data_IF_979673628040
#
_entry.id   IF_979673628040
#
_cell.length_a   1.000
_cell.length_b   1.000
_cell.length_c   1.000
_cell.angle_alpha   90.00
_cell.angle_beta   90.00
_cell.angle_gamma   90.00
#
_symmetry.space_group_name_H-M   'P 1'
#
loop_
_entity.id
_entity.type
_entity.pdbx_description
1 polymer ?
#
# COMPACT_ATOMS: atom_id res chain seq x y z
N UNK A 1 -7.59 -27.24 -61.21
CA UNK A 1 -7.18 -28.15 -59.68
C UNK A 1 -6.48 -27.28 -58.68
N UNK A 2 -7.59 -26.99 -58.19
CA UNK A 2 -7.35 -27.35 -56.24
C UNK A 2 -5.90 -27.40 -55.44
N UNK A 3 -6.67 -27.02 -54.20
CA UNK A 3 -5.63 -26.89 -53.07
C UNK A 3 -4.20 -26.03 -53.52
N UNK A 4 -4.06 -24.94 -53.20
CA UNK A 4 -2.75 -24.28 -52.15
C UNK A 4 -3.70 -23.10 -51.67
N UNK A 5 -4.64 -22.86 -51.18
CA UNK A 5 -4.86 -21.85 -50.27
C UNK A 5 -4.44 -23.02 -48.44
N UNK A 6 -4.40 -21.76 -47.48
CA UNK A 6 -4.22 -22.57 -46.06
C UNK A 6 -2.39 -22.72 -46.23
N UNK A 7 -1.86 -21.91 -46.13
CA UNK A 7 -0.91 -21.85 -45.01
C UNK A 7 0.41 -20.70 -45.31
N UNK A 8 -0.43 -19.23 -44.92
CA UNK A 8 0.35 -18.17 -43.86
C UNK A 8 -0.68 -17.22 -43.10
N UNK A 9 -1.77 -17.93 -42.75
CA UNK A 9 -2.53 -17.28 -41.68
C UNK A 9 -2.46 -17.75 -40.19
N UNK A 10 -1.26 -19.19 -39.70
CA UNK A 10 -1.47 -19.78 -38.98
C UNK A 10 -0.26 -19.48 -38.06
N UNK A 11 0.41 -18.70 -38.23
CA UNK A 11 1.77 -18.01 -37.98
C UNK A 11 1.60 -17.13 -36.23
N UNK A 12 0.38 -16.14 -36.72
CA UNK A 12 0.38 -15.20 -35.38
C UNK A 12 -0.98 -15.28 -35.11
N UNK A 13 -1.77 -16.44 -34.89
CA UNK A 13 -2.49 -16.90 -33.49
C UNK A 13 -1.93 -17.65 -32.87
N UNK A 14 -1.75 -17.54 -31.95
CA UNK A 14 -0.76 -18.15 -30.74
C UNK A 14 0.65 -18.42 -30.02
N UNK A 15 0.97 -16.51 -30.03
CA UNK A 15 1.40 -16.56 -28.79
C UNK A 15 0.77 -15.30 -28.59
N UNK A 16 -0.29 -15.30 -27.51
CA UNK A 16 -1.01 -14.98 -26.65
C UNK A 16 -0.21 -15.37 -25.45
N UNK A 17 0.71 -15.05 -25.11
CA UNK A 17 0.84 -14.89 -24.16
C UNK A 17 0.48 -14.13 -23.16
N UNK A 18 -1.34 -14.80 -22.74
CA UNK A 18 -1.66 -14.29 -21.59
C UNK A 18 -0.64 -14.46 -20.30
N UNK A 19 -0.08 -12.95 -20.67
CA UNK A 19 1.01 -12.49 -19.09
C UNK A 19 -0.27 -12.74 -18.85
N UNK A 20 -0.78 -13.46 -17.87
CA UNK A 20 -1.28 -13.26 -16.06
C UNK A 20 -0.16 -12.58 -15.45
N UNK A 21 -0.57 -11.07 -15.59
CA UNK A 21 0.00 -9.98 -14.87
C UNK A 21 -0.58 -10.51 -13.49
N UNK A 22 0.11 -11.06 -12.23
CA UNK A 22 -0.36 -11.14 -11.19
C UNK A 22 -1.22 -9.92 -10.80
N UNK A 23 -1.95 -10.11 -10.30
CA UNK A 23 -2.85 -9.27 -9.73
C UNK A 23 -2.66 -7.80 -8.81
N UNK A 24 -1.13 -8.05 -8.86
CA UNK A 24 -0.52 -7.25 -8.17
C UNK A 24 -0.04 -5.83 -8.77
N UNK A 25 -0.52 -4.92 -8.47
CA UNK A 25 -0.28 -3.89 -9.01
C UNK A 25 1.63 -2.96 -8.88
N UNK A 26 2.06 -2.22 -9.51
CA UNK A 26 3.12 -1.89 -9.24
C UNK A 26 3.10 -1.15 -7.52
N UNK A 27 4.42 -1.12 -7.05
CA UNK A 27 4.93 -0.74 -5.94
C UNK A 27 4.93 0.93 -5.95
N UNK A 28 4.10 1.86 -5.33
CA UNK A 28 3.60 3.01 -5.45
C UNK A 28 5.03 3.27 -4.17
N UNK A 29 4.69 2.98 -3.10
CA UNK A 29 5.33 3.03 -2.06
C UNK A 29 5.71 2.16 -1.14
N UNK A 30 6.74 1.66 -0.42
CA UNK A 30 7.66 0.66 -0.04
C UNK A 30 8.57 1.20 1.59
N UNK A 31 8.19 0.99 2.89
CA UNK A 31 8.84 1.01 3.76
C UNK A 31 8.86 0.07 4.47
N UNK A 32 9.87 -1.23 4.49
CA UNK A 32 9.93 -2.86 5.01
C UNK A 32 10.14 -2.42 6.73
N UNK A 33 9.43 -3.73 7.21
CA UNK A 33 9.52 -3.86 8.56
C UNK A 33 11.26 -3.79 9.00
N UNK A 34 11.04 -3.37 10.39
CA UNK A 34 12.68 -3.63 11.10
C UNK A 34 12.58 -5.15 11.90
N UNK A 35 12.68 -6.15 11.78
CA UNK A 35 12.90 -7.37 12.04
C UNK A 35 13.81 -7.41 13.13
N UNK A 36 14.78 -6.98 13.03
CA UNK A 36 16.19 -6.86 14.16
C UNK A 36 15.81 -6.23 14.82
N UNK A 37 15.80 -5.14 15.07
CA UNK A 37 16.25 -3.65 16.03
C UNK A 37 14.66 -3.11 16.48
N UNK A 38 13.36 -3.19 15.58
CA UNK A 38 12.19 -2.64 15.23
C UNK A 38 11.45 -3.37 16.68
N UNK A 39 10.25 -2.35 16.87
CA UNK A 39 9.42 -3.00 17.83
C UNK A 39 8.13 -2.21 17.30
N UNK A 40 6.99 -2.49 18.11
CA UNK A 40 5.96 -1.62 18.02
C UNK A 40 4.95 -1.21 18.53
N UNK A 41 4.19 -0.24 17.83
CA UNK A 41 3.63 1.26 18.05
C UNK A 41 2.31 0.61 18.55
N UNK A 42 1.80 0.94 19.46
CA UNK A 42 -0.08 0.54 19.76
C UNK A 42 -0.52 1.68 18.84
N UNK A 43 -1.43 1.35 18.04
CA UNK A 43 -2.49 2.14 17.28
C UNK A 43 -3.75 1.32 17.12
N UNK A 44 -4.96 2.03 17.86
CA UNK A 44 -6.14 1.37 16.95
C UNK A 44 -7.17 2.33 17.75
N UNK A 45 -8.76 2.43 17.33
CA UNK A 45 -9.73 2.94 16.92
C UNK A 45 -9.67 4.15 17.69
N UNK A 46 -9.55 3.88 19.35
CA UNK A 46 -10.02 4.53 20.31
C UNK A 46 -9.26 5.39 20.61
N UNK A 47 -7.69 5.22 20.76
CA UNK A 47 -6.61 5.97 21.26
C UNK A 47 -5.22 5.08 21.75
N UNK A 48 -4.15 4.85 21.49
CA UNK A 48 -3.24 5.87 20.01
C UNK A 48 -3.72 5.71 18.71
N UNK A 49 -3.79 6.53 17.86
CA UNK A 49 -3.53 6.54 16.68
C UNK A 49 -2.18 6.83 15.78
N UNK A 50 -1.80 6.18 15.36
CA UNK A 50 -0.02 6.44 14.56
C UNK A 50 -0.51 6.67 13.38
N UNK A 51 0.51 7.62 12.71
CA UNK A 51 0.64 7.96 11.30
C UNK A 51 1.72 8.05 10.95
N UNK A 52 2.05 7.99 9.33
CA UNK A 52 3.24 7.80 9.03
C UNK A 52 2.86 8.87 7.59
N UNK A 53 4.42 9.20 6.71
CA UNK A 53 4.05 9.88 5.67
C UNK A 53 4.45 9.31 4.27
N UNK A 54 4.70 9.70 3.11
CA UNK A 54 4.43 8.68 1.91
C UNK A 54 4.53 10.26 0.90
N UNK A 55 5.08 9.91 0.28
CA UNK A 55 5.22 10.85 -1.57
C UNK A 55 4.35 9.99 -2.76
N UNK A 56 3.39 10.89 -3.27
CA UNK A 56 2.76 10.58 -4.10
C UNK A 56 3.78 10.25 -5.79
N UNK A 57 4.00 9.69 -5.83
CA UNK A 57 5.54 9.53 -6.94
C UNK A 57 4.79 9.72 -8.65
N UNK A 58 3.64 9.15 -8.56
CA UNK A 58 3.15 9.09 -9.96
C UNK A 58 1.85 9.17 -10.10
N UNK A 59 1.23 9.70 -9.27
CA UNK A 59 0.08 10.83 -9.12
C UNK A 59 -1.58 9.49 -9.62
N UNK A 60 -1.24 8.15 -9.69
CA UNK A 60 -2.12 7.14 -9.14
C UNK A 60 -2.59 7.20 -7.83
N UNK A 61 -3.85 6.60 -8.67
CA UNK A 61 -4.32 5.75 -6.75
C UNK A 61 -3.51 4.73 -6.10
N UNK A 62 -4.36 4.82 -5.12
CA UNK A 62 -3.69 3.19 -4.43
C UNK A 62 -4.52 2.42 -4.72
N UNK A 63 -4.08 1.45 -4.56
CA UNK A 63 -4.88 0.12 -4.95
C UNK A 63 -4.79 -0.96 -3.96
N UNK A 64 -3.95 -1.22 -3.23
CA UNK A 64 -3.24 -2.18 -2.12
C UNK A 64 -2.62 -1.48 -1.38
N UNK A 65 -2.75 -2.30 0.14
CA UNK A 65 -1.60 -1.30 1.13
C UNK A 65 -1.28 -2.88 1.76
N UNK A 66 -0.43 -3.10 2.03
CA UNK A 66 0.29 -4.18 2.84
C UNK A 66 1.54 -3.50 3.97
N UNK A 67 0.89 -4.08 5.51
CA UNK A 67 1.13 -3.49 6.41
C UNK A 67 1.44 -4.84 7.63
N UNK A 68 2.17 -4.46 8.42
CA UNK A 68 3.35 -5.28 9.55
C UNK A 68 2.88 -4.93 10.98
N UNK A 69 2.57 -6.01 11.93
CA UNK A 69 2.38 -5.77 12.76
C UNK A 69 2.64 -7.21 13.98
N UNK A 70 2.42 -7.02 15.64
CA UNK A 70 2.12 -7.86 16.18
C UNK A 70 1.34 -7.39 17.24
N UNK A 71 1.06 -8.84 18.57
CA UNK A 71 0.32 -8.44 19.44
C UNK A 71 1.16 -8.79 20.70
N UNK A 72 0.59 -8.36 21.58
CA UNK A 72 1.03 -8.40 22.70
C UNK A 72 1.35 -9.82 23.63
N UNK A 73 0.12 -10.35 23.24
CA UNK A 73 0.15 -11.69 24.06
C UNK A 73 0.42 -13.22 23.08
N UNK A 74 1.63 -12.62 21.71
CA UNK A 74 2.27 -13.41 20.88
C UNK A 74 1.25 -14.37 20.67
N UNK A 75 -0.01 -14.70 20.14
CA UNK A 75 -0.75 -15.88 19.29
C UNK A 75 0.72 -17.00 19.01
N UNK A 76 1.48 -16.42 18.40
CA UNK A 76 2.19 -17.65 17.64
C UNK A 76 1.21 -18.17 16.27
N UNK A 77 0.31 -18.28 15.91
CA UNK A 77 -0.24 -18.91 14.56
C UNK A 77 -0.11 -18.92 13.44
N UNK A 78 0.05 -19.59 12.61
CA UNK A 78 0.20 -19.26 11.31
C UNK A 78 -0.50 -17.64 10.05
N UNK A 79 -1.92 -17.93 11.27
CA UNK A 79 -3.19 -17.04 10.54
C UNK A 79 -3.24 -16.10 11.70
N UNK A 80 -3.36 -14.16 11.67
CA UNK A 80 -3.35 -13.27 12.38
C UNK A 80 -4.37 -13.58 12.99
N UNK A 81 -4.30 -12.99 14.32
CA UNK A 81 -5.95 -12.68 15.47
C UNK A 81 -6.67 -12.21 14.49
N UNK A 82 -7.98 -12.62 14.46
CA UNK A 82 -8.94 -11.94 14.39
C UNK A 82 -9.51 -10.26 14.92
N UNK A 83 -9.10 -9.50 13.73
CA UNK A 83 -8.63 -8.24 14.23
C UNK A 83 -9.50 -7.37 13.09
N UNK A 84 -10.23 -6.19 12.88
CA UNK A 84 -10.51 -5.05 11.68
C UNK A 84 -9.07 -4.14 11.79
N UNK A 85 -9.21 -3.63 10.64
CA UNK A 85 -8.66 -2.11 10.56
C UNK A 85 -8.82 -1.09 9.85
N UNK A 86 -8.75 -0.17 10.62
CA UNK A 86 -9.51 1.13 9.92
C UNK A 86 -8.21 2.10 9.19
N UNK A 87 -7.76 2.42 8.32
CA UNK A 87 -6.67 3.15 7.50
C UNK A 87 -7.60 4.66 7.17
N UNK A 88 -6.78 5.55 7.11
CA UNK A 88 -7.02 7.17 7.28
C UNK A 88 -5.91 7.71 6.31
N UNK A 89 -6.10 8.61 5.45
CA UNK A 89 -5.48 9.15 4.09
C UNK A 89 -5.12 10.68 4.80
N UNK A 90 -4.77 11.63 4.99
CA UNK A 90 -4.63 12.59 5.25
C UNK A 90 -3.66 13.96 4.49
N UNK A 91 -4.24 15.07 4.03
CA UNK A 91 -3.43 16.00 3.77
C UNK A 91 -2.21 15.98 4.99
N UNK A 92 -0.79 16.48 4.17
CA UNK A 92 0.21 16.85 5.10
C UNK A 92 -0.16 18.14 5.15
N UNK A 93 0.36 18.65 6.78
CA UNK A 93 0.44 19.94 7.06
C UNK A 93 2.02 19.97 7.29
N UNK A 94 2.67 20.85 6.48
CA UNK A 94 4.51 21.25 6.51
C UNK A 94 4.57 21.50 7.47
N UNK A 95 5.65 21.06 7.64
CA UNK A 95 6.65 21.36 8.76
C UNK A 95 7.01 22.67 8.63
N UNK A 96 7.27 23.57 9.82
CA UNK A 96 7.86 24.98 9.87
C UNK A 96 9.11 24.86 10.47
N UNK A 97 9.59 26.45 10.61
CA UNK A 97 10.87 26.53 11.61
C UNK A 97 10.82 26.10 12.82
N UNK A 98 9.17 25.98 13.21
CA UNK A 98 9.12 25.43 15.13
C UNK A 98 8.31 24.70 15.03
N UNK A 99 7.55 23.63 13.99
CA UNK A 99 6.68 22.94 13.78
C UNK A 99 7.14 21.64 13.22
N UNK A 100 6.98 19.83 13.65
CA UNK A 100 7.43 19.15 12.79
C UNK A 100 5.68 19.27 11.50
N UNK A 101 6.05 18.48 10.54
CA UNK A 101 4.74 18.15 9.85
C UNK A 101 4.19 16.85 10.21
N UNK A 102 2.66 17.27 9.91
CA UNK A 102 1.59 16.11 10.57
C UNK A 102 0.19 15.65 9.91
N UNK A 103 -0.43 15.08 10.03
CA UNK A 103 -1.75 14.20 9.31
C UNK A 103 -2.38 16.30 9.72
N UNK A 104 -2.91 16.44 8.49
CA UNK A 104 -4.00 17.90 8.16
C UNK A 104 -5.12 16.97 8.06
N UNK A 105 -5.81 17.71 7.41
CA UNK A 105 -7.67 16.95 7.41
C UNK A 105 -7.45 15.47 6.81
N UNK A 106 -8.46 14.82 7.06
CA UNK A 106 -8.46 13.48 6.22
C UNK A 106 -8.85 13.29 5.09
N UNK A 107 -8.44 13.29 4.24
CA UNK A 107 -8.97 12.73 3.16
C UNK A 107 -9.87 11.65 2.80
N UNK A 108 -9.62 10.47 3.15
CA UNK A 108 -10.32 9.48 3.19
C UNK A 108 -10.15 8.24 4.55
N UNK A 109 -11.40 7.64 4.94
CA UNK A 109 -11.11 6.20 5.58
C UNK A 109 -11.46 5.22 4.68
N UNK A 110 -10.75 4.43 5.26
CA UNK A 110 -11.31 2.81 4.94
C UNK A 110 -11.57 1.91 5.87
N UNK A 111 -12.11 1.19 6.47
CA UNK A 111 -12.54 0.22 6.88
C UNK A 111 -12.76 -1.25 6.30
N UNK A 112 -11.28 -1.74 6.98
CA UNK A 112 -10.95 -2.99 6.47
C UNK A 112 -11.09 -4.31 7.18
N UNK A 113 -12.21 -5.21 6.71
CA UNK A 113 -12.76 -5.82 7.00
C UNK A 113 -12.65 -7.34 6.07
N UNK A 114 -11.89 -6.93 5.03
CA UNK A 114 -11.64 -8.17 3.82
C UNK A 114 -10.17 -7.93 3.86
N UNK A 115 -9.58 -8.61 4.04
CA UNK A 115 -7.75 -9.08 4.13
C UNK A 115 -7.56 -10.22 3.93
N UNK A 116 -6.04 -10.47 3.83
CA UNK A 116 -5.13 -11.43 4.38
C UNK A 116 -4.66 -11.41 5.42
N UNK A 117 -4.41 -11.77 6.28
CA UNK A 117 -3.50 -11.88 7.44
C UNK A 117 -2.50 -12.77 7.92
N UNK A 118 -1.41 -13.10 7.47
CA UNK A 118 -0.17 -13.98 7.70
C UNK A 118 1.12 -13.32 9.14
N UNK A 119 1.15 -14.89 9.46
CA UNK A 119 2.42 -14.73 10.14
C UNK A 119 3.97 -14.83 9.33
N UNK A 120 4.67 -13.83 9.36
CA UNK A 120 5.50 -12.95 8.29
C UNK A 120 6.86 -13.25 8.73
N UNK A 121 7.48 -13.06 9.52
CA UNK A 121 8.96 -12.92 10.37
C UNK A 121 8.94 -12.88 11.65
N UNK A 122 9.91 -13.37 12.24
CA UNK A 122 10.30 -13.10 14.05
C UNK A 122 11.21 -11.86 14.30
N UNK A 123 10.59 -11.37 15.29
CA UNK A 123 11.42 -9.91 15.31
C UNK A 123 12.19 -10.73 16.78
N UNK A 124 13.63 -10.04 16.18
CA UNK A 124 14.93 -10.70 17.25
C UNK A 124 14.78 -10.09 18.54
N UNK A 125 14.95 -8.80 18.77
CA UNK A 125 15.07 -8.23 19.94
C UNK A 125 13.48 -8.41 20.47
N UNK A 126 12.42 -8.26 20.32
CA UNK A 126 11.36 -8.36 21.04
C UNK A 126 10.78 -10.10 21.04
N UNK A 127 11.40 -10.90 20.65
CA UNK A 127 10.87 -12.08 20.81
C UNK A 127 9.51 -12.59 20.63
N UNK A 128 9.36 -12.18 19.47
CA UNK A 128 7.83 -12.37 19.35
C UNK A 128 7.48 -12.69 18.14
N UNK A 129 6.17 -13.19 17.51
CA UNK A 129 5.98 -13.14 15.91
C UNK A 129 5.47 -11.92 15.44
N UNK A 130 5.49 -11.90 14.28
CA UNK A 130 5.26 -10.73 13.45
C UNK A 130 4.45 -11.13 12.63
N UNK A 131 3.06 -10.22 11.85
CA UNK A 131 2.22 -10.47 10.88
C UNK A 131 2.42 -9.32 10.25
N UNK A 132 1.64 -10.07 8.84
CA UNK A 132 1.88 -9.09 7.73
C UNK A 132 -0.09 -9.30 7.09
N UNK A 133 -0.14 -8.05 6.66
CA UNK A 133 -1.63 -7.82 6.47
C UNK A 133 -2.05 -7.28 5.12
N UNK A 134 -2.33 -7.74 4.11
CA UNK A 134 -3.04 -7.42 3.09
C UNK A 134 -3.80 -7.33 2.40
N UNK A 135 -4.38 -5.79 1.68
CA UNK A 135 -5.97 -6.06 1.45
C UNK A 135 -5.73 -4.90 0.29
N UNK A 136 -6.76 -5.20 -0.55
CA UNK A 136 -7.28 -4.28 -1.84
C UNK A 136 -8.53 -3.47 -1.08
N UNK A 137 -7.87 -1.93 -1.85
CA UNK A 137 -8.97 -0.82 -1.64
C UNK A 137 -9.22 -0.33 -3.40
N UNK A 138 -9.37 -0.88 -4.05
CA UNK A 138 -9.41 -0.26 -5.68
C UNK A 138 -10.63 0.30 -5.73
N UNK A 139 -11.53 0.43 -4.93
CA UNK A 139 -12.68 1.22 -5.06
C UNK A 139 -12.77 2.47 -3.83
N UNK A 140 -12.20 2.21 -3.67
CA UNK A 140 -12.49 3.91 -2.14
C UNK A 140 -10.30 4.56 -1.93
N UNK A 141 -9.85 5.31 -3.17
CA UNK A 141 -8.86 5.41 -3.29
C UNK A 141 -9.33 7.53 -3.45
N UNK A 142 -8.84 8.57 -2.54
CA UNK A 142 -9.00 9.59 -2.87
C UNK A 142 -7.71 9.84 -3.95
N UNK A 143 -8.39 11.03 -4.93
CA UNK A 143 -7.44 11.61 -5.88
C UNK A 143 -6.15 11.91 -5.20
N UNK A 144 -5.18 11.91 -5.44
CA UNK A 144 -3.27 12.09 -5.32
C UNK A 144 -2.88 13.05 -6.65
N UNK A 145 -2.07 13.74 -6.13
CA UNK A 145 -1.39 14.47 -6.97
C UNK A 145 0.16 13.97 -6.80
N UNK A 146 1.00 14.28 -8.28
CA UNK A 146 2.59 14.02 -8.40
C UNK A 146 3.06 14.69 -7.08
N UNK A 147 4.27 14.36 -6.68
CA UNK A 147 5.19 14.85 -5.81
C UNK A 147 4.68 15.42 -4.74
N UNK A 148 3.53 15.36 -4.09
CA UNK A 148 2.76 15.54 -3.20
C UNK A 148 3.15 14.82 -1.51
N UNK A 149 3.05 15.22 -0.72
CA UNK A 149 3.35 14.36 0.61
C UNK A 149 1.45 14.37 0.88
N UNK A 150 1.75 12.67 1.45
CA UNK A 150 0.60 12.42 2.40
C UNK A 150 0.44 11.85 3.57
N UNK A 151 -0.26 11.33 4.23
CA UNK A 151 -0.04 10.49 5.50
C UNK A 151 -0.86 9.61 5.24
N UNK A 152 -0.40 8.72 5.84
CA UNK A 152 -1.43 7.44 6.58
C UNK A 152 -1.46 6.60 7.94
N UNK A 153 -2.77 6.52 8.65
CA UNK A 153 -2.78 5.70 9.68
C UNK A 153 -3.20 4.66 9.57
N UNK A 154 -2.74 3.55 10.30
CA UNK A 154 -3.52 2.40 10.67
C UNK A 154 -3.74 2.12 11.75
N UNK A 155 -5.03 1.72 12.00
CA UNK A 155 -5.15 1.16 13.05
C UNK A 155 -6.34 0.38 13.44
N UNK A 156 -6.08 -0.85 14.47
CA UNK A 156 -6.69 -2.00 14.56
C UNK A 156 -8.55 -1.40 15.01
N UNK A 157 -8.99 -2.21 15.07
CA UNK A 157 -10.71 -2.14 15.79
C UNK A 157 -11.03 -3.55 15.85
N UNK A 158 -12.12 -3.45 16.50
CA UNK A 158 -13.14 -4.25 17.12
C UNK A 158 -13.22 -5.26 15.95
N UNK A 159 -13.41 -6.80 15.98
CA UNK A 159 -13.60 -7.62 15.04
C UNK A 159 -15.15 -7.62 14.50
N UNK A 160 -15.82 -7.54 13.39
CA UNK A 160 -17.42 -7.27 13.51
C UNK A 160 -18.14 -8.47 13.98
N UNK A 161 -17.69 -9.03 13.95
CA UNK A 161 -18.06 -10.86 14.20
C UNK A 161 -17.82 -10.72 16.05
N UNK A 162 -16.69 -9.91 17.03
CA UNK A 162 -16.72 -10.00 18.40
C UNK A 162 -16.55 -8.56 18.68
N UNK A 163 -17.61 -7.86 18.48
CA UNK A 163 -17.18 -6.21 18.95
C UNK A 163 -17.06 -6.16 20.44
N UNK A 164 -16.84 -7.14 21.40
CA UNK A 164 -16.70 -7.07 22.52
C UNK A 164 -15.26 -7.65 23.27
N UNK A 165 -14.57 -7.92 22.12
CA UNK A 165 -12.96 -8.56 22.17
C UNK A 165 -12.67 -7.31 21.92
N UNK A 166 -11.72 -6.98 23.36
CA UNK A 166 -10.62 -6.08 23.47
C UNK A 166 -8.97 -6.10 23.00
N UNK A 167 -9.03 -7.67 22.44
CA UNK A 167 -7.82 -8.48 22.07
C UNK A 167 -7.20 -7.35 20.58
N UNK A 168 -8.14 -6.48 19.98
CA UNK A 168 -7.58 -5.62 18.99
C UNK A 168 -6.75 -4.83 19.17
N UNK A 169 -6.61 -4.10 20.94
CA UNK A 169 -6.00 -2.94 21.64
C UNK A 169 -4.54 -3.36 21.86
N UNK A 170 -4.45 -4.52 21.89
CA UNK A 170 -3.07 -5.14 21.67
C UNK A 170 -2.25 -5.12 20.46
N UNK A 171 -2.35 -4.89 19.57
CA UNK A 171 -1.84 -4.27 18.50
C UNK A 171 -1.16 -3.41 18.12
N UNK A 172 0.08 -3.82 17.81
CA UNK A 172 1.06 -2.85 18.00
C UNK A 172 1.40 -2.70 16.20
N UNK A 173 1.69 -1.33 15.29
CA UNK A 173 2.37 -1.41 14.43
C UNK A 173 3.61 -1.49 14.24
N UNK A 174 4.82 -2.10 13.48
CA UNK A 174 5.89 -2.26 13.28
C UNK A 174 6.25 -1.13 12.89
N UNK A 175 7.47 -0.69 13.34
CA UNK A 175 8.54 0.07 12.95
C UNK A 175 9.52 -0.42 11.53
N UNK A 176 9.79 0.83 10.57
CA UNK A 176 10.81 0.53 9.42
C UNK A 176 11.95 0.93 9.64
N UNK A 177 12.71 -0.19 9.00
CA UNK A 177 14.71 0.31 8.61
C UNK A 177 14.66 1.16 7.61
N UNK A 178 13.71 1.67 6.81
CA UNK A 178 13.71 2.60 5.62
C UNK A 178 13.02 3.46 7.14
N UNK A 179 13.62 5.18 6.32
CA UNK A 179 13.37 6.36 6.64
C UNK A 179 13.17 7.38 5.89
N UNK A 180 12.21 7.75 5.50
CA UNK A 180 12.21 9.00 4.73
C UNK A 180 11.49 10.14 5.01
N UNK A 181 11.55 11.60 4.43
CA UNK A 181 11.06 12.68 4.64
C UNK A 181 10.69 13.31 6.65
N UNK A 182 10.24 13.41 7.15
CA UNK A 182 9.75 13.30 8.70
C UNK A 182 9.83 12.37 8.93
N UNK A 183 9.19 11.68 10.43
CA UNK A 183 8.90 11.21 11.28
C UNK A 183 7.21 10.68 11.30
N UNK A 184 7.47 9.58 11.89
CA UNK A 184 6.30 9.20 11.89
C UNK A 184 5.67 9.76 13.28
N UNK A 185 4.24 9.95 13.71
CA UNK A 185 3.57 10.92 14.79
C UNK A 185 2.42 10.09 15.07
N UNK A 186 2.16 10.48 16.44
CA UNK A 186 0.68 9.71 17.16
C UNK A 186 -0.18 11.21 17.91
N UNK A 187 -1.19 11.00 17.72
CA UNK A 187 -2.21 11.87 18.50
C UNK A 187 -2.71 10.21 19.85
N UNK A 188 -2.11 10.36 21.11
CA UNK A 188 -2.23 9.66 21.92
C UNK A 188 -3.76 9.89 22.83
N UNK A 189 -4.71 10.75 22.39
CA UNK A 189 -5.17 11.24 23.16
C UNK A 189 -6.78 11.52 22.32
N UNK A 190 -6.61 10.72 21.44
CA UNK A 190 -8.20 11.26 19.85
C UNK A 190 -8.04 12.73 19.98
N UNK A 191 -7.51 13.91 20.10
CA UNK A 191 -7.84 15.25 20.28
C UNK A 191 -7.38 15.91 19.18
N UNK A 192 -6.46 15.13 18.03
CA UNK A 192 -5.80 16.01 16.76
C UNK A 192 -4.27 16.35 16.83
N UNK A 193 -4.40 16.54 18.24
CA UNK A 193 -3.00 16.74 18.48
C UNK A 193 -1.88 15.48 18.29
N UNK A 194 -1.15 16.09 17.08
CA UNK A 194 0.28 15.12 16.78
C UNK A 194 1.53 15.55 17.85
N UNK A 195 2.12 14.54 18.15
CA UNK A 195 3.59 14.33 18.71
C UNK A 195 4.32 13.29 17.95
N UNK A 196 5.62 13.90 17.57
CA UNK A 196 6.84 13.15 16.99
C UNK A 196 6.73 11.74 18.02
N UNK A 197 7.09 10.69 17.54
CA UNK A 197 7.77 9.25 17.95
C UNK A 197 8.67 9.38 18.36
N UNK A 198 9.76 10.24 17.50
CA UNK A 198 11.18 10.08 17.37
C UNK A 198 12.03 11.06 18.40
N UNK A 199 11.18 12.62 18.90
CA UNK A 199 11.53 13.08 20.34
C UNK A 199 11.09 12.41 21.30
N UNK A 200 10.15 11.08 21.42
CA UNK A 200 10.54 10.04 22.80
C UNK A 200 11.63 9.90 23.57
N UNK A 201 11.84 9.88 24.55
CA UNK A 201 13.06 9.95 25.48
C UNK A 201 13.52 8.46 25.14
N UNK A 202 12.41 7.46 24.99
CA UNK A 202 13.07 5.63 24.68
C UNK A 202 13.97 5.85 23.48
N UNK A 203 13.54 7.02 22.65
CA UNK A 203 13.55 6.50 21.06
C UNK A 203 15.19 7.10 20.99
N UNK A 204 15.74 7.97 22.01
CA UNK A 204 16.90 8.90 21.99
C UNK A 204 17.28 9.59 20.99
N UNK A 205 16.11 10.00 20.15
CA UNK A 205 16.47 10.51 18.71
C UNK A 205 16.77 9.96 17.34
N UNK A 206 16.20 8.52 17.72
CA UNK A 206 16.16 8.13 16.64
C UNK A 206 15.12 7.93 16.23
N UNK A 207 14.97 8.62 14.68
CA UNK A 207 14.18 8.65 13.54
C UNK A 207 13.17 7.28 13.54
N UNK A 208 11.63 7.55 13.68
CA UNK A 208 10.93 6.40 13.94
C UNK A 208 9.74 6.36 12.62
N UNK A 209 9.66 5.51 11.77
CA UNK A 209 9.42 5.52 10.70
C UNK A 209 7.68 3.93 11.33
N UNK A 210 7.04 3.97 9.95
CA UNK A 210 6.18 2.50 10.09
C UNK A 210 6.72 1.59 8.59
N UNK A 211 5.98 0.75 9.00
CA UNK A 211 6.07 -0.42 7.78
C UNK A 211 5.17 -0.74 7.56
N UNK A 212 5.11 -0.08 6.31
CA UNK A 212 4.01 -0.28 5.40
C UNK A 212 4.10 -0.44 3.53
N UNK A 213 3.54 -0.96 2.80
CA UNK A 213 3.70 -0.84 1.16
C UNK A 213 2.19 -0.17 0.46
N UNK A 214 2.04 0.33 -0.64
CA UNK A 214 1.34 0.76 -1.63
C UNK A 214 1.74 0.41 -2.61
N UNK A 215 0.47 -0.14 -3.02
CA UNK A 215 0.45 -0.71 -4.58
C UNK A 215 -0.36 0.81 -5.64
N UNK A 216 0.05 0.68 -6.72
CA UNK A 216 -0.92 1.19 -8.08
C UNK A 216 -0.97 0.41 -8.75
N UNK A 217 -2.37 0.86 -10.19
CA UNK A 217 -2.45 -0.15 -11.52
C UNK A 217 -1.38 0.20 -11.81
N UNK A 218 -1.13 -1.28 -12.48
CA UNK A 218 -0.26 -1.00 -13.77
C UNK A 218 -0.53 -0.21 -14.70
N UNK A 219 0.93 0.28 -15.10
CA UNK A 219 0.58 0.87 -16.75
C UNK A 219 0.10 -0.04 -17.53
N UNK A 220 -0.76 -0.03 -17.92
CA UNK A 220 -1.85 -0.70 -19.01
C UNK A 220 -0.59 -0.03 -20.50
N UNK A 221 0.59 -1.41 -20.40
CA UNK A 221 1.84 -0.84 -21.98
C UNK A 221 1.08 -0.21 -23.29
N UNK A 222 1.26 1.09 -23.11
CA UNK A 222 0.82 2.31 -24.19
C UNK A 222 2.02 1.47 -25.48
N UNK A 223 3.06 0.57 -25.36
CA UNK A 223 3.08 -0.56 -26.26
C UNK A 223 2.70 -0.87 -26.96
N UNK A 224 0.59 -1.77 -26.37
CA UNK A 224 0.22 -2.10 -27.42
C UNK A 224 -0.95 -1.16 -28.22
N UNK A 225 -1.27 0.24 -27.91
CA UNK A 225 -1.82 1.19 -28.49
C UNK A 225 -1.06 1.79 -29.48
N UNK A 226 0.71 1.83 -29.25
CA UNK A 226 1.28 2.28 -30.42
C UNK A 226 1.57 1.08 -31.39
N UNK A 227 1.93 0.00 -31.22
CA UNK A 227 1.71 -1.13 -32.12
C UNK A 227 0.64 -1.66 -33.00
N UNK A 228 -0.60 -1.10 -32.31
CA UNK A 228 -2.08 -1.38 -32.72
C UNK A 228 -2.41 -0.03 -33.74
N UNK A 229 -1.90 0.96 -33.78
CA UNK A 229 -1.89 2.22 -34.15
C UNK A 229 -1.30 2.05 -36.01
N UNK A 230 0.39 1.82 -35.74
CA UNK A 230 1.36 1.51 -36.40
C UNK A 230 0.59 0.56 -37.62
N UNK A 231 0.03 -0.75 -37.44
CA UNK A 231 -0.49 -1.57 -37.99
C UNK A 231 -1.90 -1.18 -38.83
N UNK A 232 -2.50 -0.65 -38.05
CA UNK A 232 -3.51 0.20 -39.24
C UNK A 232 -3.74 0.81 -40.07
N UNK A 233 -2.48 2.02 -40.01
CA UNK A 233 -2.32 3.02 -40.46
C UNK A 233 -0.72 1.99 -41.76
N UNK A 234 -0.48 0.93 -41.66
CA UNK A 234 0.17 0.14 -42.88
C UNK A 234 -0.86 -0.43 -43.59
N UNK A 235 -2.04 -0.66 -42.94
CA UNK A 235 -2.60 -1.87 -43.63
C UNK A 235 -3.53 -1.16 -44.83
N UNK A 236 -3.84 0.56 -43.73
CA UNK A 236 -5.04 1.14 -44.67
C UNK A 236 -4.08 1.89 -45.69
N UNK A 237 -2.71 2.37 -46.06
CA UNK A 237 -2.03 2.60 -46.91
C UNK A 237 -1.80 1.45 -48.39
N UNK A 238 -1.84 0.38 -47.45
CA UNK A 238 -1.84 -0.84 -48.50
C UNK A 238 -2.98 -0.98 -49.74
N UNK A 239 -4.25 -0.61 -48.81
CA UNK A 239 -5.50 -0.97 -49.51
C UNK A 239 -5.73 0.25 -50.19
N UNK A 240 -5.11 1.86 -50.15
CA UNK A 240 -5.65 2.92 -50.98
C UNK A 240 -4.62 2.26 -52.03
N UNK A 241 -3.89 1.47 -52.27
CA UNK A 241 -3.18 1.53 -53.93
C UNK A 241 -3.74 0.49 -54.65
N UNK A 242 -4.35 -0.13 -54.03
CA UNK A 242 -5.04 -1.12 -54.77
C UNK A 242 -6.25 -0.84 -55.36
N UNK A 243 -6.59 0.45 -55.36
CA UNK A 243 -8.08 0.77 -55.55
C UNK A 243 -7.49 1.65 -57.29
N UNK A 244 -6.89 2.06 -57.20
CA UNK A 244 -5.87 3.07 -58.54
C UNK A 244 -5.22 2.22 -59.76
N UNK A 245 -5.31 0.80 -59.66
CA UNK A 245 -4.56 -0.24 -60.82
C UNK A 245 -5.51 -0.43 -62.03
#
# INVERSE_FOLDING_TARGET
>A
MKRSLIILAAAFLLIGISVQADAQGDIKWSQKPDWAEGYDILSYDTKPLVADDFECLDGKPVTDIHWWGSYTDDPGTDQSPSTAFQIKFWRDVPATTTTFSHPGQCLHTVDIDAFSGYKDDWQILAEHHGYRWDANITWSPFDQTQGTIYWISIAAQPDPANPNDESYKTWGWKTSNDHWNDEAVVDKNGQGIWESLGEHKYNQGKKIDMAFELTTPEPVSSVLFLMGGVSLAYFGRKRRRSVRG
#
